data_IF_217789736725
#
_entry.id   IF_217789736725
#
_cell.length_a   1.000
_cell.length_b   1.000
_cell.length_c   1.000
_cell.angle_alpha   90.00
_cell.angle_beta   90.00
_cell.angle_gamma   90.00
#
_symmetry.space_group_name_H-M   'P 1'
#
loop_
_entity.id
_entity.type
_entity.pdbx_description
1 polymer ?
#
# COMPACT_ATOMS: atom_id res chain seq x y z
N UNK A 1 -2.65 -9.06 9.33
CA UNK A 1 -4.22 -9.41 9.30
C UNK A 1 -4.34 -9.71 8.01
N UNK A 2 -5.47 -10.96 7.76
CA UNK A 2 -6.28 -11.03 6.89
C UNK A 2 -7.17 -10.70 6.84
N UNK A 3 -7.66 -9.44 5.94
CA UNK A 3 -9.48 -9.39 5.54
C UNK A 3 -9.48 -9.53 4.40
N UNK A 4 -10.62 -10.66 4.60
CA UNK A 4 -11.66 -11.07 3.36
C UNK A 4 -12.49 -10.40 2.84
N UNK A 5 -13.42 -9.01 3.69
CA UNK A 5 -13.72 -7.82 3.36
C UNK A 5 -12.90 -7.06 2.12
N UNK A 6 -11.60 -6.58 2.03
CA UNK A 6 -11.21 -5.42 1.82
C UNK A 6 -10.74 -6.15 0.24
N UNK A 7 -10.72 -5.16 -0.08
CA UNK A 7 -10.84 -4.89 -2.04
C UNK A 7 -9.64 -4.47 -2.32
N UNK A 8 -8.69 -4.08 -1.35
CA UNK A 8 -7.57 -3.28 -1.28
C UNK A 8 -6.48 -3.74 -0.16
N UNK A 9 -5.24 -4.00 -0.46
CA UNK A 9 -4.20 -4.28 0.44
C UNK A 9 -3.38 -3.40 0.61
N UNK A 10 -3.36 -2.91 1.97
CA UNK A 10 -2.82 -1.41 2.03
C UNK A 10 -1.76 -2.27 3.44
N UNK A 11 -0.37 -1.44 3.09
CA UNK A 11 0.94 -2.25 3.82
C UNK A 11 1.24 -0.83 4.98
N UNK A 12 1.79 -0.93 5.58
CA UNK A 12 2.58 0.62 6.47
C UNK A 12 3.62 0.81 5.63
N UNK A 13 3.98 1.92 5.56
CA UNK A 13 5.86 2.70 5.28
C UNK A 13 6.85 1.76 6.08
N UNK A 14 6.52 1.47 7.31
CA UNK A 14 7.54 0.44 7.97
C UNK A 14 8.04 -0.93 7.63
N UNK A 15 6.63 -1.60 7.18
CA UNK A 15 6.76 -2.59 6.81
C UNK A 15 7.18 -2.54 4.99
N UNK A 16 6.65 -1.64 4.42
CA UNK A 16 7.04 -1.33 2.79
C UNK A 16 8.91 -1.22 2.96
N UNK A 17 9.54 -0.41 4.27
CA UNK A 17 11.06 -0.57 4.06
C UNK A 17 11.76 -1.32 4.36
N UNK A 18 11.46 -2.74 5.66
CA UNK A 18 11.60 -3.95 5.91
C UNK A 18 11.61 -4.71 5.00
N UNK A 19 10.62 -4.47 3.38
CA UNK A 19 11.19 -5.57 2.28
C UNK A 19 11.93 -5.12 1.43
N UNK A 20 12.79 -4.33 1.97
CA UNK A 20 13.85 -3.64 0.96
C UNK A 20 13.97 -3.61 -0.61
N UNK A 21 12.80 -3.12 -1.11
CA UNK A 21 12.59 -3.40 -2.21
C UNK A 21 12.76 -1.92 -3.16
N UNK A 22 13.57 -2.93 -4.71
CA UNK A 22 13.85 -1.26 -5.29
C UNK A 22 12.84 -0.47 -5.54
N UNK A 23 13.42 0.94 -5.46
CA UNK A 23 12.38 2.48 -5.34
C UNK A 23 11.98 2.45 -6.70
N UNK A 24 12.16 1.77 -7.81
CA UNK A 24 12.00 1.79 -9.14
C UNK A 24 10.67 1.05 -9.26
N UNK A 25 10.27 -0.19 -8.65
CA UNK A 25 8.82 -0.32 -8.15
C UNK A 25 8.04 0.07 -8.05
N UNK A 26 8.15 1.46 -7.33
CA UNK A 26 6.94 2.02 -6.61
C UNK A 26 6.81 2.72 -8.09
N UNK A 27 4.73 2.48 -8.09
CA UNK A 27 4.54 3.60 -9.04
C UNK A 27 3.49 4.34 -7.93
N UNK A 28 3.01 5.73 -8.73
CA UNK A 28 2.38 6.49 -8.56
C UNK A 28 0.67 5.48 -8.18
N UNK A 29 -0.17 6.21 -6.64
CA UNK A 29 -1.28 5.64 -6.54
C UNK A 29 -2.29 5.56 -7.54
N UNK A 30 -2.71 4.77 -8.32
CA UNK A 30 -4.32 5.14 -8.94
C UNK A 30 -5.57 5.57 -8.18
N UNK A 31 -5.31 6.24 -7.59
CA UNK A 31 -6.76 6.68 -6.61
C UNK A 31 -6.06 7.59 -5.15
N UNK A 32 -6.66 8.77 -5.01
CA UNK A 32 -6.52 9.25 -3.69
C UNK A 32 -7.23 8.40 -2.59
N UNK A 33 -6.47 7.87 -1.21
CA UNK A 33 -7.14 7.75 -0.28
C UNK A 33 -7.69 8.42 0.55
N UNK A 34 -8.61 8.28 1.26
CA UNK A 34 -8.80 9.15 2.46
C UNK A 34 -9.31 8.49 3.68
N UNK A 35 -9.12 8.81 4.88
CA UNK A 35 -9.11 8.58 5.98
C UNK A 35 -10.25 8.72 6.56
N UNK A 36 -10.68 8.00 7.54
CA UNK A 36 -12.27 8.39 8.19
C UNK A 36 -12.68 9.34 8.95
N UNK A 37 -11.67 10.39 9.01
CA UNK A 37 -11.98 11.79 9.27
C UNK A 37 -11.62 13.03 7.95
N UNK A 38 -11.93 12.26 7.36
CA UNK A 38 -12.35 13.19 5.43
C UNK A 38 -10.90 13.93 5.42
N UNK A 39 -9.35 13.16 5.90
CA UNK A 39 -8.18 13.81 5.66
C UNK A 39 -7.49 12.92 4.35
N UNK A 40 -7.00 13.27 3.48
CA UNK A 40 -6.33 12.77 2.42
C UNK A 40 -5.08 12.13 2.98
N UNK A 41 -5.11 10.15 2.42
CA UNK A 41 -4.02 9.72 3.32
C UNK A 41 -2.83 9.92 2.26
N UNK A 42 -1.47 9.90 3.09
CA UNK A 42 -0.51 10.15 2.75
C UNK A 42 0.14 8.96 2.11
N UNK A 43 0.26 8.19 0.77
CA UNK A 43 1.12 7.14 0.41
C UNK A 43 2.17 7.50 -0.10
N UNK A 44 2.94 6.72 -0.16
CA UNK A 44 3.97 6.07 -0.96
C UNK A 44 4.35 5.77 -1.88
N UNK A 45 3.21 5.06 -2.73
CA UNK A 45 2.58 4.33 -3.45
C UNK A 45 2.28 3.74 -4.32
N UNK A 46 2.09 2.75 -4.76
CA UNK A 46 1.72 1.23 -5.06
C UNK A 46 2.79 0.57 -5.61
N UNK A 47 2.78 -1.08 -5.02
CA UNK A 47 4.31 -2.17 -5.40
C UNK A 47 2.45 -3.39 -5.66
N UNK A 48 3.08 -4.05 -6.87
CA UNK A 48 3.01 -4.82 -7.40
C UNK A 48 3.71 -6.11 -6.15
N UNK A 49 3.00 -6.78 -5.55
CA UNK A 49 3.82 -7.85 -4.24
C UNK A 49 3.46 -9.43 -5.11
N UNK A 50 4.58 -10.67 -5.43
CA UNK A 50 4.06 -11.99 -5.32
C UNK A 50 3.48 -12.39 -4.44
N UNK A 51 2.38 -12.74 -4.50
CA UNK A 51 1.34 -13.49 -3.24
C UNK A 51 1.34 -14.70 -3.80
N UNK A 52 2.04 -15.54 -3.29
CA UNK A 52 2.54 -17.35 -2.92
C UNK A 52 1.29 -17.69 -2.37
N UNK A 53 0.42 -18.41 -2.73
CA UNK A 53 -0.73 -19.42 -2.11
C UNK A 53 -0.31 -20.61 -2.23
#
# INVERSE_FOLDING_TARGET
MIDSGAALNVISSHTFEQLKLPKNVVSPPPFALRSFNDQLAVTLGTVVLPIRV
#
